data_IF_815003474006
#
_entry.id   IF_815003474006
#
_cell.length_a   1.000
_cell.length_b   1.000
_cell.length_c   1.000
_cell.angle_alpha   90.00
_cell.angle_beta   90.00
_cell.angle_gamma   90.00
#
_symmetry.space_group_name_H-M   'P 1'
#
loop_
_entity.id
_entity.type
_entity.pdbx_description
1 polymer ?
#
# COMPACT_ATOMS: atom_id res chain seq x y z
N UNK A 1 8.05 -6.97 -9.98
CA UNK A 1 7.24 -6.47 -9.38
C UNK A 1 6.02 -7.16 -9.28
N UNK A 2 5.21 -7.20 -8.64
CA UNK A 2 3.78 -7.72 -8.05
C UNK A 2 3.53 -6.73 -7.38
N UNK A 3 2.02 -7.16 -7.89
CA UNK A 3 0.50 -5.84 -7.44
C UNK A 3 -0.19 -6.44 -6.16
N UNK A 4 -0.52 -5.65 -5.43
CA UNK A 4 -1.27 -6.22 -4.62
C UNK A 4 -2.55 -5.18 -4.46
N UNK A 5 -3.60 -5.57 -4.16
CA UNK A 5 -5.13 -4.98 -4.40
C UNK A 5 -5.85 -4.76 -2.62
N UNK A 6 -6.04 -4.26 -2.59
CA UNK A 6 -7.38 -4.01 -1.19
C UNK A 6 -8.25 -3.33 -1.68
N UNK A 7 -9.16 -3.64 -0.79
CA UNK A 7 -10.72 -3.25 -1.15
C UNK A 7 -11.32 -3.13 0.56
N UNK A 8 -10.44 -2.51 1.30
CA UNK A 8 -10.82 -1.98 2.43
C UNK A 8 -9.80 -0.78 3.16
N UNK A 9 -10.99 0.31 3.80
CA UNK A 9 -10.15 1.22 4.25
C UNK A 9 -8.59 0.46 5.18
N UNK A 10 -7.59 1.05 4.86
CA UNK A 10 -6.34 0.74 5.92
C UNK A 10 -6.28 1.12 6.77
N UNK A 11 -6.04 0.43 8.19
CA UNK A 11 -5.60 1.13 9.04
C UNK A 11 -3.89 1.48 9.11
N UNK A 12 -3.94 3.03 8.82
CA UNK A 12 -2.88 3.87 8.39
C UNK A 12 -1.71 3.48 9.47
N UNK A 13 -1.53 2.94 10.57
CA UNK A 13 -0.66 2.84 11.24
C UNK A 13 0.16 1.66 11.07
N UNK A 14 -0.99 0.92 11.16
CA UNK A 14 0.17 -0.75 10.50
C UNK A 14 0.04 -0.58 9.06
N UNK A 15 0.08 0.55 8.06
CA UNK A 15 0.10 0.09 6.62
C UNK A 15 1.60 1.36 6.88
N UNK A 16 1.54 1.89 7.79
CA UNK A 16 2.89 3.07 7.66
C UNK A 16 4.17 1.74 8.31
N UNK A 17 3.79 1.16 9.20
CA UNK A 17 5.04 0.09 9.49
C UNK A 17 5.50 -0.25 8.61
N UNK A 18 4.32 -1.33 8.12
CA UNK A 18 4.59 -2.51 7.13
C UNK A 18 5.51 -2.07 5.98
N UNK A 19 5.19 -0.68 5.24
CA UNK A 19 5.67 -0.11 4.46
C UNK A 19 7.25 0.52 4.71
N UNK A 20 7.09 1.04 6.03
CA UNK A 20 9.03 0.97 6.34
C UNK A 20 9.61 -0.22 6.86
N UNK A 21 9.12 -1.39 7.08
CA UNK A 21 9.61 -2.53 7.36
C UNK A 21 9.90 -3.36 5.95
N UNK A 22 9.11 -2.73 4.95
CA UNK A 22 9.08 -3.36 3.58
C UNK A 22 11.12 -3.36 3.34
N UNK A 23 11.49 -4.61 2.64
CA UNK A 23 12.68 -4.33 1.82
C UNK A 23 12.78 -3.70 0.86
N UNK A 24 12.23 -3.74 -0.43
CA UNK A 24 11.62 -3.09 -1.44
C UNK A 24 11.12 -1.82 -1.18
N UNK A 25 10.60 -0.49 -2.36
CA UNK A 25 9.66 0.02 -2.41
C UNK A 25 8.43 -0.77 -2.19
N UNK A 26 7.71 0.53 -1.80
CA UNK A 26 5.78 0.14 -2.11
C UNK A 26 5.60 1.28 -2.96
N UNK A 27 5.30 1.31 -3.81
CA UNK A 27 4.36 2.50 -4.75
C UNK A 27 2.85 2.29 -4.55
N UNK A 28 2.31 3.11 -4.56
CA UNK A 28 0.72 3.28 -4.46
C UNK A 28 0.82 3.38 -5.65
N UNK A 29 -0.25 3.03 -6.42
CA UNK A 29 -0.85 3.16 -7.81
C UNK A 29 -1.85 3.74 -7.68
N UNK A 30 -2.24 5.14 -8.56
CA UNK A 30 -3.16 5.85 -8.06
C UNK A 30 -4.13 5.30 -9.65
N UNK A 31 -5.62 5.79 -9.61
CA UNK A 31 -6.26 5.63 -10.42
C UNK A 31 -5.99 6.05 -11.92
N UNK A 32 -4.89 7.44 -12.58
CA UNK A 32 -4.55 7.79 -13.23
C UNK A 32 -3.71 7.06 -14.05
N UNK A 33 -3.13 5.70 -13.23
CA UNK A 33 -1.73 4.80 -13.42
C UNK A 33 -0.66 5.66 -12.67
N UNK A 34 -0.45 7.06 -12.09
CA UNK A 34 0.45 7.15 -11.60
C UNK A 34 1.43 7.03 -10.27
N UNK A 35 2.50 6.81 -10.33
CA UNK A 35 2.71 5.27 -8.82
C UNK A 35 3.62 6.57 -8.08
N UNK A 36 3.23 6.68 -6.87
CA UNK A 36 4.29 7.36 -5.39
C UNK A 36 4.45 6.53 -5.04
N UNK A 37 5.85 7.14 -4.44
CA UNK A 37 6.71 6.08 -3.25
C UNK A 37 6.36 6.57 -2.02
N UNK A 38 5.50 5.43 -1.40
CA UNK A 38 5.40 5.22 0.03
C UNK A 38 6.39 5.57 1.34
N UNK A 39 7.32 5.13 0.47
CA UNK A 39 8.60 5.46 2.01
C UNK A 39 9.20 6.91 1.90
N UNK A 40 9.13 7.64 0.84
CA UNK A 40 9.61 8.78 0.27
C UNK A 40 8.51 10.51 0.12
N UNK A 41 7.52 9.24 -0.09
CA UNK A 41 6.47 10.73 -0.18
C UNK A 41 5.19 10.99 0.63
N UNK A 42 5.49 11.74 1.59
CA UNK A 42 4.80 11.82 2.65
C UNK A 42 3.10 11.85 2.18
N UNK A 43 2.97 12.64 0.80
CA UNK A 43 1.57 12.89 0.63
C UNK A 43 0.95 11.82 -0.15
N UNK A 44 1.92 10.77 -0.45
CA UNK A 44 1.14 9.44 -0.86
C UNK A 44 0.28 8.46 -0.18
N UNK A 45 0.71 8.88 1.32
CA UNK A 45 -0.24 8.28 2.22
C UNK A 45 -1.45 9.23 2.33
N UNK A 46 -1.62 10.30 2.44
CA UNK A 46 -2.87 10.92 1.88
C UNK A 46 -3.68 10.45 0.96
N UNK A 47 -2.81 10.80 -0.39
CA UNK A 47 -3.61 10.14 -1.63
C UNK A 47 -4.42 8.95 -1.55
N UNK A 48 -3.23 7.72 -0.60
CA UNK A 48 -3.99 6.21 -1.05
C UNK A 48 -4.94 6.31 0.25
N UNK A 49 -5.35 7.31 1.31
CA UNK A 49 -6.96 7.71 2.12
C UNK A 49 -8.06 8.21 1.13
N UNK A 50 -7.36 8.82 0.25
CA UNK A 50 -8.55 9.99 -0.94
C UNK A 50 -9.02 8.80 -1.69
N UNK A 51 -8.03 7.75 -2.22
CA UNK A 51 -8.39 6.66 -3.13
C UNK A 51 -9.19 5.42 -2.42
N UNK A 52 -8.63 5.01 -1.35
CA UNK A 52 -9.61 4.23 -0.27
C UNK A 52 -10.95 4.97 0.33
N UNK A 53 -11.10 5.79 0.30
CA UNK A 53 -12.32 6.54 0.57
C UNK A 53 -13.44 6.71 -0.28
N UNK A 54 -12.76 7.41 -1.85
CA UNK A 54 -13.51 7.32 -2.51
C UNK A 54 -14.10 6.36 -3.90
N UNK A 55 -12.87 5.35 -4.15
CA UNK A 55 -12.52 4.21 -5.08
C UNK A 55 -12.83 2.76 -4.13
N UNK A 56 -13.32 3.12 -2.67
CA UNK A 56 -13.04 1.80 -1.95
C UNK A 56 -11.82 0.59 -2.21
N UNK A 57 -11.03 1.51 -3.09
CA UNK A 57 -9.74 0.30 -3.86
C UNK A 57 -8.46 0.69 -3.10
N UNK A 58 -7.74 0.99 -3.17
CA UNK A 58 -6.13 1.08 -3.31
C UNK A 58 -5.67 -0.15 -3.80
N UNK A 59 -4.47 0.21 -4.29
CA UNK A 59 -3.16 -0.89 -5.40
C UNK A 59 -2.11 -0.65 -4.94
N UNK A 60 -0.95 -1.25 -4.93
CA UNK A 60 0.30 -1.26 -4.25
C UNK A 60 1.17 -2.06 -5.26
N UNK A 61 2.54 -1.53 -6.05
CA UNK A 61 3.38 -2.13 -6.48
C UNK A 61 4.70 -1.97 -5.65
N UNK A 62 4.39 -3.57 -5.46
CA UNK A 62 6.22 -4.14 -4.67
C UNK A 62 6.94 -3.90 -5.56
N UNK A 63 8.47 -3.66 -5.08
CA UNK A 63 9.65 -3.84 -6.04
C UNK A 63 10.00 -4.96 -5.52
N UNK A 64 10.04 -5.61 -4.68
CA UNK A 64 10.75 -7.08 -3.61
C UNK A 64 9.65 -8.10 -3.45
N UNK A 65 9.82 -9.22 -3.81
CA UNK A 65 8.94 -9.75 -4.05
C UNK A 65 8.50 -10.63 -2.80
N UNK A 66 9.64 -10.74 -1.42
CA UNK A 66 9.75 -10.73 0.13
C UNK A 66 8.51 -9.85 0.81
N UNK A 67 8.27 -8.60 0.10
CA UNK A 67 7.44 -7.80 0.71
C UNK A 67 5.70 -8.42 0.71
N UNK A 68 5.84 -9.13 -0.97
CA UNK A 68 4.00 -10.01 -1.17
C UNK A 68 3.74 -10.62 0.00
N UNK A 69 4.11 -11.39 0.89
CA UNK A 69 3.47 -12.33 1.93
C UNK A 69 2.87 -11.26 3.13
N UNK A 70 3.44 -10.64 3.02
CA UNK A 70 3.15 -9.60 4.40
C UNK A 70 2.09 -8.67 3.96
N UNK A 71 2.47 -7.94 2.50
CA UNK A 71 1.34 -7.28 2.64
C UNK A 71 -0.23 -8.13 2.41
N UNK A 72 0.01 -8.84 1.42
CA UNK A 72 -1.25 -10.07 1.61
C UNK A 72 -1.66 -10.20 2.97
N UNK A 73 -1.07 -10.63 3.64
CA UNK A 73 -1.84 -10.76 5.23
C UNK A 73 -1.94 -9.06 6.43
N UNK A 74 -2.09 -8.31 5.61
CA UNK A 74 -1.92 -6.77 5.67
C UNK A 74 -3.17 -6.62 5.01
N UNK A 75 -3.55 -6.96 3.64
CA UNK A 75 -4.88 -6.66 3.49
C UNK A 75 -5.94 -8.00 3.47
N UNK A 76 -5.50 -9.07 4.47
CA UNK A 76 -6.62 -9.95 4.42
C UNK A 76 -6.99 -9.38 5.99
N UNK A 77 -6.52 -8.86 6.44
CA UNK A 77 -6.63 -8.44 7.98
C UNK A 77 -6.24 -9.06 9.08
N UNK A 78 -5.23 -9.78 8.54
CA UNK A 78 -4.40 -11.05 9.62
C UNK A 78 -2.94 -10.21 10.48
N UNK A 79 -2.80 -9.01 10.09
CA UNK A 79 -1.44 -8.30 11.18
C UNK A 79 -2.11 -8.28 12.39
N UNK A 80 -1.93 -9.33 13.06
CA UNK A 80 -1.87 -9.87 14.97
C UNK A 80 -0.83 -8.88 15.38
#
# INVERSE_FOLDING_TARGET
MLKVKMYQNPDVEKLTKLVEESKGTVLLCSADQSLHNLKSDQSAFRLMKEESEKNHQVEFQLTDTGDYLRFIYFVMGDCA
#
